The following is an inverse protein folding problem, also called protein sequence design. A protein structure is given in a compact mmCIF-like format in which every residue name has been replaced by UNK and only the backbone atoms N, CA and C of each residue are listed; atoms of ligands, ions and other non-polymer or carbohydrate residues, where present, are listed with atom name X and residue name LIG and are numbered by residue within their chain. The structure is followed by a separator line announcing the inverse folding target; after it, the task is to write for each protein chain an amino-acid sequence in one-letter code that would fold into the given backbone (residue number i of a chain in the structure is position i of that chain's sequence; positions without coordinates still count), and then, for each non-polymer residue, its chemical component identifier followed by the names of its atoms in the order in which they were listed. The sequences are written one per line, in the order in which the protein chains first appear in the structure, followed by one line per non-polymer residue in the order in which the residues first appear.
data_IF_854832147171
#
_entry.id   IF_854832147171
#
_cell.length_a   1.000
_cell.length_b   1.000
_cell.length_c   1.000
_cell.angle_alpha   90.00
_cell.angle_beta   90.00
_cell.angle_gamma   90.00
#
_symmetry.space_group_name_H-M   'P 1'
#
loop_
_entity.id
_entity.type
_entity.pdbx_description
1 polymer ?
#
# COMPACT_ATOMS: atom_id res chain seq x y z
N UNK A 1 -72.40 0.39 42.68
CA UNK A 1 -73.49 1.19 42.80
C UNK A 1 -73.74 1.73 43.99
N UNK A 2 -73.69 3.30 44.16
CA UNK A 2 -73.80 4.10 44.88
C UNK A 2 -73.67 5.26 44.32
N UNK A 3 -74.80 6.36 44.42
CA UNK A 3 -74.79 7.95 44.80
C UNK A 3 -74.26 8.94 44.95
N UNK A 4 -72.93 9.20 45.04
CA UNK A 4 -71.89 10.18 45.55
C UNK A 4 -72.25 11.37 45.63
N UNK A 5 -73.73 11.73 45.32
CA UNK A 5 -74.59 13.24 45.46
C UNK A 5 -75.22 13.29 46.83
N UNK A 6 -75.42 12.11 47.42
CA UNK A 6 -76.19 11.82 48.72
C UNK A 6 -75.32 12.42 50.18
N UNK A 7 -74.24 11.88 50.48
CA UNK A 7 -73.26 12.32 51.47
C UNK A 7 -73.29 13.87 51.48
N UNK A 8 -73.01 14.43 52.82
CA UNK A 8 -72.63 15.98 52.89
C UNK A 8 -73.79 16.81 53.29
N UNK A 9 -75.26 16.69 53.02
CA UNK A 9 -76.27 16.85 53.38
C UNK A 9 -76.87 18.18 54.20
N UNK A 10 -77.83 18.36 54.41
CA UNK A 10 -78.44 19.81 55.22
C UNK A 10 -77.87 19.51 56.97
N UNK A 11 -77.21 20.55 57.37
CA UNK A 11 -76.57 20.26 58.72
C UNK A 11 -77.09 19.86 59.95
N UNK A 12 -78.66 19.33 59.64
CA UNK A 12 -79.49 18.76 60.75
C UNK A 12 -79.37 17.57 60.86
N UNK A 13 -79.53 16.76 59.83
CA UNK A 13 -79.25 15.66 59.20
C UNK A 13 -78.34 14.72 59.73
N UNK A 14 -77.13 15.07 60.10
CA UNK A 14 -75.26 14.68 60.58
C UNK A 14 -75.09 13.50 59.87
N UNK A 15 -75.46 13.67 58.51
CA UNK A 15 -74.65 12.61 57.75
C UNK A 15 -73.25 12.71 57.18
N UNK A 16 -72.81 11.38 57.56
CA UNK A 16 -70.89 11.12 57.23
C UNK A 16 -70.67 12.00 56.14
N UNK A 17 -69.25 12.23 56.35
CA UNK A 17 -68.77 12.70 55.03
C UNK A 17 -68.17 11.87 53.90
N UNK A 18 -68.32 12.20 52.76
CA UNK A 18 -67.78 11.34 51.11
C UNK A 18 -66.20 10.82 51.48
N UNK A 19 -65.94 9.82 51.52
CA UNK A 19 -64.89 9.51 51.18
C UNK A 19 -64.38 8.81 49.80
N UNK A 20 -63.17 9.64 49.35
CA UNK A 20 -63.20 9.72 48.45
C UNK A 20 -61.98 8.87 48.30
N UNK A 21 -61.77 7.52 47.65
CA UNK A 21 -60.80 7.25 47.68
C UNK A 21 -59.66 7.64 47.23
N UNK A 22 -58.42 8.20 47.73
CA UNK A 22 -57.09 8.98 46.75
C UNK A 22 -56.87 7.82 45.96
N UNK A 23 -57.08 8.18 44.51
CA UNK A 23 -56.04 8.07 43.59
C UNK A 23 -54.66 7.78 43.61
N UNK A 24 -54.47 6.82 43.55
CA UNK A 24 -52.73 6.47 44.21
C UNK A 24 -51.63 6.73 42.68
N UNK A 25 -51.00 7.73 43.15
CA UNK A 25 -50.23 8.71 41.65
C UNK A 25 -49.40 7.36 41.32
N UNK A 26 -49.33 7.20 39.94
CA UNK A 26 -48.54 6.64 39.16
C UNK A 26 -47.28 7.72 38.73
N UNK A 27 -46.50 8.39 39.66
CA UNK A 27 -45.73 9.15 39.73
C UNK A 27 -44.17 8.17 39.80
N UNK A 28 -44.46 7.39 40.88
CA UNK A 28 -43.21 6.20 40.78
C UNK A 28 -42.92 5.40 39.41
N UNK A 29 -43.94 5.18 38.61
CA UNK A 29 -43.67 4.04 37.60
C UNK A 29 -43.06 5.25 36.54
N UNK A 30 -43.79 6.34 36.45
CA UNK A 30 -43.48 7.22 35.54
C UNK A 30 -42.12 7.62 35.99
N UNK A 31 -41.01 7.93 36.96
CA UNK A 31 -40.10 8.22 37.46
C UNK A 31 -39.22 7.00 37.25
N UNK A 32 -39.77 5.73 37.62
CA UNK A 32 -38.73 4.55 37.03
C UNK A 32 -38.72 4.13 35.33
N UNK A 33 -39.21 4.72 34.78
CA UNK A 33 -39.96 4.45 33.37
C UNK A 33 -38.38 5.88 32.78
N UNK A 34 -38.55 6.90 33.26
CA UNK A 34 -37.72 7.82 32.70
C UNK A 34 -36.11 7.75 33.43
N UNK A 35 -35.96 7.17 34.95
CA UNK A 35 -34.49 6.55 34.96
C UNK A 35 -34.21 5.54 34.07
N UNK A 36 -34.82 4.79 33.60
CA UNK A 36 -34.66 3.71 33.00
C UNK A 36 -34.18 4.07 31.20
N UNK A 37 -34.50 4.90 30.72
CA UNK A 37 -34.77 5.71 29.34
C UNK A 37 -33.35 6.31 29.51
N UNK A 38 -33.11 7.03 30.83
CA UNK A 38 -32.19 7.85 31.06
C UNK A 38 -30.87 7.09 30.73
N UNK A 39 -30.67 6.10 31.55
CA UNK A 39 -29.58 4.97 31.59
C UNK A 39 -29.33 4.56 29.72
N UNK A 40 -29.96 4.21 29.79
CA UNK A 40 -30.05 3.07 28.36
C UNK A 40 -29.25 4.68 27.01
N UNK A 41 -29.98 5.24 27.45
CA UNK A 41 -29.32 5.92 26.82
C UNK A 41 -28.17 7.04 26.98
N UNK A 42 -27.43 7.04 27.50
CA UNK A 42 -26.58 7.13 28.79
C UNK A 42 -25.61 6.02 28.11
N UNK A 43 -25.61 4.65 28.25
CA UNK A 43 -24.89 3.91 27.90
C UNK A 43 -24.73 4.29 26.33
N UNK A 44 -25.61 4.77 25.31
CA UNK A 44 -25.30 4.29 23.97
C UNK A 44 -24.67 5.49 23.65
N UNK A 45 -24.73 6.20 24.31
CA UNK A 45 -24.24 7.70 23.97
C UNK A 45 -22.00 7.42 24.00
N UNK A 46 -22.25 6.91 25.64
CA UNK A 46 -20.91 6.24 25.79
C UNK A 46 -20.26 5.46 24.75
N UNK A 47 -20.69 4.03 24.24
CA UNK A 47 -20.47 3.52 23.76
C UNK A 47 -20.12 4.06 22.67
N UNK A 48 -21.23 4.32 21.74
CA UNK A 48 -20.67 5.38 20.41
C UNK A 48 -19.35 6.72 20.75
N UNK A 49 -19.22 7.38 21.58
CA UNK A 49 -18.03 8.06 22.09
C UNK A 49 -16.48 6.90 22.20
N UNK A 50 -16.75 5.94 22.93
CA UNK A 50 -15.89 4.92 22.86
C UNK A 50 -15.48 4.59 21.50
N UNK A 51 -16.06 4.21 20.42
CA UNK A 51 -16.27 3.88 18.86
C UNK A 51 -15.34 4.84 18.60
N UNK A 52 -16.05 5.90 18.61
CA UNK A 52 -15.21 7.26 18.03
C UNK A 52 -13.90 7.10 18.12
N UNK A 53 -13.37 7.53 19.82
CA UNK A 53 -12.22 7.39 20.01
C UNK A 53 -11.49 6.35 19.61
N UNK A 54 -11.90 5.19 19.43
CA UNK A 54 -10.85 4.11 18.65
C UNK A 54 -10.81 4.42 17.24
N UNK A 55 -11.88 4.82 16.54
CA UNK A 55 -11.43 5.28 15.24
C UNK A 55 -10.49 6.24 14.97
N UNK A 56 -10.72 7.29 15.78
CA UNK A 56 -9.78 7.98 15.62
C UNK A 56 -8.85 7.82 16.24
N UNK A 57 -7.97 6.80 17.21
CA UNK A 57 -6.82 6.27 17.29
C UNK A 57 -6.51 5.58 16.49
N UNK A 58 -7.32 4.63 15.62
CA UNK A 58 -7.25 4.07 14.50
C UNK A 58 -6.14 4.83 13.12
N UNK A 59 -6.89 5.97 13.03
CA UNK A 59 -6.73 6.69 12.29
C UNK A 59 -5.39 7.49 12.83
N UNK A 60 -4.69 7.58 13.89
CA UNK A 60 -4.19 8.40 14.52
C UNK A 60 -2.83 7.32 14.56
N UNK A 61 -2.93 6.31 14.93
CA UNK A 61 -1.98 5.18 14.80
C UNK A 61 -1.48 4.83 12.55
N UNK A 62 -2.52 5.15 12.04
CA UNK A 62 -2.28 5.04 10.46
C UNK A 62 -1.41 6.30 10.10
N UNK A 63 -1.63 7.52 10.73
CA UNK A 63 -0.72 8.84 10.54
C UNK A 63 0.46 8.99 11.19
N UNK A 64 0.69 7.93 12.36
CA UNK A 64 2.21 7.28 12.88
C UNK A 64 2.89 6.77 12.48
N UNK A 65 2.69 6.42 11.25
CA UNK A 65 3.22 5.18 10.66
C UNK A 65 4.19 6.14 9.83
N UNK A 66 5.27 6.11 10.68
CA UNK A 66 7.15 6.67 9.70
C UNK A 66 6.90 6.27 8.09
N UNK A 67 7.51 6.92 7.57
CA UNK A 67 7.91 6.92 6.42
C UNK A 67 9.11 5.79 6.48
N UNK A 68 8.84 4.15 6.10
CA UNK A 68 9.46 3.38 6.04
C UNK A 68 10.32 3.38 4.65
N UNK A 69 11.54 4.45 4.66
CA UNK A 69 12.64 4.46 3.41
C UNK A 69 13.26 3.13 4.08
N UNK A 70 13.34 2.00 2.72
CA UNK A 70 14.29 1.13 2.25
C UNK A 70 15.77 1.94 2.08
N UNK A 71 16.85 2.25 2.89
CA UNK A 71 17.60 2.08 2.37
C UNK A 71 18.66 1.37 2.20
N UNK A 72 19.51 0.95 0.48
CA UNK A 72 20.49 0.16 0.04
C UNK A 72 21.33 0.28 0.48
N UNK A 73 22.64 -0.32 1.27
CA UNK A 73 23.53 -0.06 1.33
C UNK A 73 24.53 0.61 0.53
N UNK A 74 24.84 2.20 1.02
CA UNK A 74 25.57 2.81 0.31
C UNK A 74 25.38 4.13 0.12
N UNK A 75 25.97 5.25 -0.39
CA UNK A 75 26.00 6.32 0.06
C UNK A 75 24.72 7.83 -0.76
N UNK A 76 23.90 6.51 -0.55
CA UNK A 76 22.42 6.83 -2.10
C UNK A 76 21.44 7.78 -0.86
N UNK A 77 21.60 9.02 -1.43
CA UNK A 77 20.58 9.88 -1.49
C UNK A 77 19.11 9.51 -1.37
N UNK A 78 18.36 9.53 0.08
CA UNK A 78 17.09 9.15 0.00
C UNK A 78 16.01 10.24 -0.83
N UNK A 79 15.61 9.75 -1.75
CA UNK A 79 14.29 10.83 -2.70
C UNK A 79 13.38 10.48 -1.71
N UNK A 80 12.59 11.50 -1.65
CA UNK A 80 11.03 12.32 -1.57
C UNK A 80 10.37 11.93 -2.80
N UNK A 81 9.19 11.62 -2.23
CA UNK A 81 7.71 11.86 -3.34
C UNK A 81 8.19 12.91 -4.44
N UNK A 82 8.26 14.47 -3.69
CA UNK A 82 8.25 15.49 -4.45
C UNK A 82 9.73 15.66 -4.99
N UNK A 83 10.73 14.82 -5.01
CA UNK A 83 11.86 14.48 -5.58
C UNK A 83 11.75 13.67 -7.20
N UNK A 84 11.10 12.88 -6.75
CA UNK A 84 10.71 12.09 -7.98
C UNK A 84 9.44 12.30 -8.33
N UNK A 85 8.29 12.87 -8.32
CA UNK A 85 8.23 13.76 -8.95
C UNK A 85 7.81 14.77 -9.80
N UNK A 86 9.39 15.61 -9.08
CA UNK A 86 9.68 16.63 -9.94
C UNK A 86 10.84 16.27 -11.16
N UNK A 87 12.11 14.77 -10.77
CA UNK A 87 12.70 13.76 -11.56
C UNK A 87 11.55 13.81 -12.86
N UNK A 88 10.27 13.15 -12.86
CA UNK A 88 9.60 12.93 -13.58
C UNK A 88 8.70 13.67 -14.48
N UNK A 89 9.31 14.70 -14.24
CA UNK A 89 8.07 15.93 -14.58
C UNK A 89 6.67 15.38 -14.41
N UNK A 90 5.95 15.45 -13.08
CA UNK A 90 5.30 15.11 -12.73
C UNK A 90 4.17 13.77 -13.43
N UNK A 91 5.16 12.95 -13.22
CA UNK A 91 4.75 11.17 -14.02
C UNK A 91 4.34 11.57 -15.24
N UNK A 92 4.77 12.24 -16.38
CA UNK A 92 4.34 12.67 -17.47
C UNK A 92 4.68 11.56 -18.39
N UNK A 93 3.14 11.22 -19.29
CA UNK A 93 3.23 10.45 -20.23
C UNK A 93 4.39 10.44 -21.13
N UNK A 94 4.81 11.30 -21.66
CA UNK A 94 6.47 11.52 -22.56
C UNK A 94 7.55 11.02 -22.06
N UNK A 95 7.62 10.74 -19.91
CA UNK A 95 8.61 10.17 -19.68
C UNK A 95 7.98 8.41 -19.18
N UNK A 96 7.01 8.14 -19.49
CA UNK A 96 6.35 6.82 -19.44
C UNK A 96 7.57 5.67 -20.56
N UNK A 97 8.20 4.93 -19.73
CA UNK A 97 9.40 4.12 -20.37
C UNK A 97 8.87 2.43 -20.26
N UNK A 98 7.79 2.31 -19.64
CA UNK A 98 6.87 1.08 -19.70
C UNK A 98 6.07 0.60 -18.84
N UNK A 99 4.78 -0.02 -19.09
CA UNK A 99 3.82 -0.40 -17.95
C UNK A 99 3.21 -1.78 -17.78
N UNK A 100 3.48 -2.39 -16.71
CA UNK A 100 3.23 -3.32 -16.34
C UNK A 100 2.05 -3.50 -15.35
N UNK A 101 2.16 -4.83 -14.53
CA UNK A 101 0.44 -5.61 -13.94
C UNK A 101 0.54 -4.97 -12.62
N UNK A 102 1.36 -4.38 -12.33
CA UNK A 102 1.68 -3.64 -10.83
C UNK A 102 1.15 -1.96 -11.13
N UNK A 103 2.11 -1.45 -11.86
CA UNK A 103 2.38 -0.19 -12.17
C UNK A 103 3.20 0.36 -13.25
N UNK A 104 3.62 1.62 -13.46
CA UNK A 104 4.02 2.33 -14.07
C UNK A 104 5.87 2.47 -14.18
N UNK A 105 6.68 2.40 -14.97
CA UNK A 105 7.96 2.64 -14.95
C UNK A 105 8.34 4.17 -15.77
N UNK A 106 9.14 5.30 -15.14
CA UNK A 106 9.34 6.38 -15.65
C UNK A 106 10.50 6.85 -15.40
N UNK A 107 11.00 7.16 -16.92
CA UNK A 107 12.66 8.24 -16.71
C UNK A 107 11.94 9.51 -16.38
N UNK A 108 13.29 9.13 -15.10
CA UNK A 108 13.52 10.43 -14.44
C UNK A 108 15.08 11.07 -14.60
N UNK A 109 14.97 12.44 -14.21
CA UNK A 109 16.26 13.26 -14.37
C UNK A 109 16.51 13.85 -12.91
N UNK A 110 17.34 13.52 -12.37
CA UNK A 110 17.70 13.85 -11.01
C UNK A 110 18.73 15.08 -10.67
N UNK A 111 18.60 16.21 -9.90
CA UNK A 111 19.06 17.27 -9.75
C UNK A 111 20.67 16.99 -10.10
N UNK A 112 21.17 16.25 -9.69
CA UNK A 112 22.54 16.34 -9.78
C UNK A 112 22.81 15.74 -11.41
N UNK A 113 21.91 15.66 -12.17
CA UNK A 113 21.98 14.86 -13.95
C UNK A 113 21.97 13.91 -13.94
N UNK A 114 21.67 13.19 -12.98
CA UNK A 114 21.72 11.58 -13.30
C UNK A 114 20.19 10.81 -13.54
N UNK A 115 20.49 10.11 -14.72
CA UNK A 115 19.03 9.58 -15.25
C UNK A 115 18.68 8.43 -14.56
N UNK A 116 17.47 7.91 -14.45
CA UNK A 116 16.89 7.17 -13.49
C UNK A 116 15.67 6.39 -13.96
N UNK A 117 15.32 5.35 -13.65
CA UNK A 117 13.97 4.98 -14.04
C UNK A 117 13.21 4.67 -12.26
N UNK A 118 11.74 5.33 -12.77
CA UNK A 118 11.51 5.09 -11.34
C UNK A 118 10.12 4.31 -11.34
N UNK A 119 10.32 3.31 -10.89
CA UNK A 119 8.94 1.93 -10.63
C UNK A 119 7.81 2.53 -9.73
N UNK A 120 6.97 3.33 -9.94
CA UNK A 120 5.56 3.46 -9.27
C UNK A 120 4.62 2.60 -9.37
N UNK A 121 4.39 2.05 -7.91
CA UNK A 121 3.18 0.86 -7.92
C UNK A 121 2.19 1.67 -7.62
N UNK A 122 0.94 1.27 -8.78
CA UNK A 122 -0.38 1.53 -8.46
C UNK A 122 -1.06 0.51 -7.05
N UNK A 123 -1.17 0.76 -5.99
CA UNK A 123 -1.38 0.52 -4.34
C UNK A 123 -2.87 -0.01 -4.22
N UNK A 124 -3.67 0.35 -5.39
CA UNK A 124 -5.04 0.30 -5.41
C UNK A 124 -5.18 -1.56 -6.21
N UNK A 125 -4.46 -1.49 -6.84
CA UNK A 125 -3.71 -2.68 -7.68
C UNK A 125 -3.87 -3.91 -6.49
N UNK A 126 -4.63 -5.20 -6.99
CA UNK A 126 -4.40 -6.21 -5.88
C UNK A 126 -2.95 -6.96 -6.18
N UNK A 127 -2.27 -7.16 -5.25
CA UNK A 127 -0.85 -7.68 -5.14
C UNK A 127 0.21 -6.77 -5.74
N UNK A 128 -0.19 -5.38 -5.48
CA UNK A 128 0.88 -4.47 -6.03
C UNK A 128 1.83 -4.29 -4.99
N UNK A 129 1.26 -4.31 -3.47
CA UNK A 129 2.16 -3.89 -1.97
C UNK A 129 2.99 -5.37 -2.08
N UNK A 130 2.31 -6.66 -2.51
CA UNK A 130 3.25 -7.44 -2.11
C UNK A 130 4.42 -8.05 -3.04
N UNK A 131 3.94 -7.14 -4.83
CA UNK A 131 5.39 -6.44 -5.43
C UNK A 131 5.92 -5.90 -5.18
N UNK A 132 5.89 -5.23 -4.68
CA UNK A 132 6.73 -3.79 -4.12
C UNK A 132 7.42 -4.66 -2.64
N UNK A 133 6.93 -5.55 -1.92
CA UNK A 133 7.51 -6.14 -0.89
C UNK A 133 8.67 -6.90 -1.79
N UNK A 134 8.32 -7.94 -2.34
CA UNK A 134 9.30 -8.84 -3.07
C UNK A 134 10.47 -8.10 -3.88
N UNK A 135 10.16 -7.60 -4.46
CA UNK A 135 10.91 -6.23 -5.30
C UNK A 135 12.57 -6.04 -4.50
N UNK A 136 11.65 -5.36 -3.11
CA UNK A 136 12.33 -4.75 -2.03
C UNK A 136 13.20 -6.15 -1.45
N UNK A 137 12.90 -6.96 -1.02
CA UNK A 137 13.50 -7.98 -0.10
C UNK A 137 14.71 -8.66 -1.03
N UNK A 138 14.24 -9.20 -2.34
CA UNK A 138 15.13 -9.71 -3.47
C UNK A 138 16.31 -8.62 -4.07
N UNK A 139 16.18 -7.53 -3.99
CA UNK A 139 17.04 -6.74 -4.28
C UNK A 139 17.73 -6.00 -3.44
N UNK A 140 17.45 -6.20 -2.43
CA UNK A 140 18.03 -5.57 -0.94
C UNK A 140 20.04 -6.33 -0.52
N UNK A 141 20.10 -7.05 -0.55
CA UNK A 141 21.89 -7.53 -0.70
C UNK A 141 21.87 -8.07 -2.08
N UNK A 142 21.66 -8.44 -3.63
CA UNK A 142 22.05 -8.49 -4.60
C UNK A 142 22.81 -7.23 -4.97
N UNK A 143 23.63 -8.15 -5.39
CA UNK A 143 24.65 -6.97 -5.83
C UNK A 143 25.85 -7.63 -7.32
N UNK A 144 25.41 -7.64 -8.63
CA UNK A 144 25.94 -8.55 -9.68
C UNK A 144 25.81 -7.16 -10.96
N UNK A 145 26.54 -7.55 -11.67
CA UNK A 145 27.15 -6.50 -12.72
C UNK A 145 26.10 -6.68 -14.14
N UNK A 146 24.79 -8.13 -14.35
CA UNK A 146 24.46 -8.30 -14.77
C UNK A 146 22.63 -7.73 -14.53
N UNK A 147 22.61 -7.39 -13.04
CA UNK A 147 21.32 -7.25 -12.67
C UNK A 147 21.03 -5.70 -12.59
N UNK A 148 19.97 -5.24 -12.67
CA UNK A 148 19.37 -4.09 -12.67
C UNK A 148 19.44 -3.61 -11.22
N UNK A 149 20.49 -2.56 -11.20
CA UNK A 149 20.69 -1.81 -9.33
C UNK A 149 19.68 -1.07 -9.36
N UNK A 150 19.13 -1.56 -8.15
CA UNK A 150 18.33 -0.48 -7.11
C UNK A 150 19.41 0.76 -6.42
N UNK A 151 18.62 1.77 -6.46
CA UNK A 151 19.41 3.10 -5.55
C UNK A 151 18.98 3.14 -4.77
N UNK A 152 17.08 3.17 -4.61
CA UNK A 152 16.37 3.18 -3.34
C UNK A 152 15.34 2.89 -3.25
N UNK A 153 14.36 2.65 -2.39
CA UNK A 153 12.97 2.77 -2.42
C UNK A 153 12.63 4.19 -1.67
N UNK A 154 11.48 4.23 -2.38
CA UNK A 154 10.61 5.86 -1.99
C UNK A 154 8.82 5.04 -1.63
N UNK A 155 8.45 5.03 0.16
CA UNK A 155 7.26 4.22 0.48
C UNK A 155 6.62 5.32 1.67
N UNK A 156 5.85 5.61 1.46
CA UNK A 156 4.90 5.96 2.09
C UNK A 156 3.35 5.18 2.22
N UNK A 157 2.47 5.46 2.83
CA UNK A 157 1.18 5.12 2.81
C UNK A 157 0.13 4.60 1.34
N UNK A 158 0.44 6.06 0.89
CA UNK A 158 -0.12 6.40 -0.31
C UNK A 158 0.54 6.13 -1.73
N UNK A 159 1.61 5.96 -1.37
CA UNK A 159 3.01 6.49 -2.72
C UNK A 159 4.17 5.32 -2.13
N UNK A 160 4.06 4.77 -3.33
CA UNK A 160 5.38 3.36 -3.72
C UNK A 160 6.11 3.34 -4.71
N UNK A 161 7.52 3.20 -4.86
CA UNK A 161 8.44 3.25 -5.93
C UNK A 161 9.90 3.00 -5.42
N UNK A 162 10.41 2.63 -6.74
CA UNK A 162 11.44 1.86 -6.32
C UNK A 162 12.16 3.27 -7.70
N UNK A 163 13.39 3.18 -7.26
CA UNK A 163 14.54 3.90 -8.06
C UNK A 163 15.55 2.86 -8.53
N UNK A 164 15.60 2.89 -9.75
CA UNK A 164 16.36 1.80 -10.43
C UNK A 164 17.79 2.84 -10.95
N UNK A 165 18.90 2.53 -11.67
CA UNK A 165 19.62 2.31 -12.76
C UNK A 165 18.70 2.41 -13.95
N UNK A 166 18.87 3.71 -14.89
CA UNK A 166 18.45 3.66 -16.17
C UNK A 166 19.33 2.65 -17.46
N UNK A 167 18.87 1.75 -17.96
CA UNK A 167 19.21 1.17 -18.87
C UNK A 167 18.89 2.23 -20.25
N UNK A 168 20.06 2.67 -21.02
CA UNK A 168 19.58 3.40 -22.31
C UNK A 168 19.16 2.98 -23.51
N UNK A 169 19.41 1.93 -23.66
CA UNK A 169 19.18 0.91 -24.91
C UNK A 169 17.89 0.00 -24.34
N UNK A 170 16.81 0.29 -23.25
CA UNK A 170 15.91 -0.57 -23.21
C UNK A 170 15.81 -1.86 -22.82
N UNK A 171 14.76 -2.13 -23.39
CA UNK A 171 14.21 -4.41 -23.12
C UNK A 171 14.84 -4.96 -24.69
N UNK A 172 15.49 -5.75 -23.87
CA UNK A 172 15.77 -6.87 -25.26
C UNK A 172 14.62 -7.16 -25.89
N UNK A 173 13.51 -7.44 -25.41
CA UNK A 173 12.25 -7.67 -26.18
C UNK A 173 12.25 -6.39 -27.46
N UNK A 174 12.20 -5.38 -27.22
CA UNK A 174 12.51 -3.99 -28.38
C UNK A 174 13.27 -4.47 -29.72
N UNK A 175 14.57 -4.79 -28.96
CA UNK A 175 15.64 -5.66 -30.00
C UNK A 175 15.43 -6.43 -31.25
N UNK A 176 13.91 -7.81 -30.19
CA UNK A 176 14.25 -9.34 -30.86
C UNK A 176 12.83 -8.94 -31.81
N UNK A 177 11.90 -7.41 -31.60
CA UNK A 177 10.64 -7.65 -31.87
C UNK A 177 10.47 -6.22 -32.89
N UNK A 178 11.06 -5.01 -32.91
CA UNK A 178 11.08 -4.35 -33.18
C UNK A 178 10.94 -4.46 -34.95
N UNK A 179 9.65 -3.72 -35.41
CA UNK A 179 9.91 -3.73 -37.28
C UNK A 179 10.58 -1.82 -37.73
N UNK A 180 10.83 -1.05 -36.44
CA UNK A 180 11.29 0.16 -36.68
C UNK A 180 12.80 -0.08 -36.72
N UNK A 181 13.16 -0.78 -36.02
CA UNK A 181 14.61 -1.16 -36.12
C UNK A 181 15.32 -1.31 -37.93
N UNK A 182 15.63 -0.16 -38.12
CA UNK A 182 16.51 -0.47 -39.40
C UNK A 182 17.72 -1.42 -39.08
N UNK A 183 17.36 -2.30 -40.72
CA UNK A 183 18.31 -3.77 -40.86
C UNK A 183 19.86 -3.74 -39.89
N UNK A 184 20.33 -2.57 -39.63
CA UNK A 184 21.76 -2.06 -38.95
C UNK A 184 22.00 -1.91 -37.82
N UNK A 185 20.74 -1.96 -36.86
CA UNK A 185 19.95 -2.05 -35.39
C UNK A 185 20.24 -3.33 -35.35
N UNK A 186 20.02 -4.19 -35.99
CA UNK A 186 19.46 -5.75 -35.46
C UNK A 186 20.49 -6.59 -34.31
N UNK A 187 20.27 -6.87 -33.33
CA UNK A 187 21.32 -7.47 -32.32
C UNK A 187 21.87 -8.90 -33.63
N UNK A 188 23.33 -8.83 -34.07
CA UNK A 188 23.86 -9.55 -34.68
C UNK A 188 23.95 -11.03 -33.86
N UNK A 189 24.70 -12.11 -34.34
CA UNK A 189 24.86 -13.02 -33.52
C UNK A 189 25.97 -12.96 -32.02
N UNK A 190 27.08 -12.28 -32.51
CA UNK A 190 28.12 -12.18 -30.96
C UNK A 190 26.86 -11.60 -30.31
N UNK A 191 26.52 -10.42 -30.70
CA UNK A 191 25.62 -9.51 -28.90
C UNK A 191 24.50 -10.67 -28.68
N UNK A 192 23.93 -11.71 -29.29
CA UNK A 192 23.00 -12.40 -28.77
C UNK A 192 23.70 -13.53 -27.68
N UNK A 193 24.88 -14.28 -28.06
CA UNK A 193 25.80 -14.74 -27.23
C UNK A 193 26.45 -14.06 -26.00
N UNK A 194 26.57 -13.01 -26.22
CA UNK A 194 26.96 -12.00 -24.89
C UNK A 194 25.90 -11.90 -24.39
N UNK A 195 24.72 -11.41 -24.60
CA UNK A 195 23.73 -11.07 -23.70
C UNK A 195 22.89 -12.45 -23.20
N UNK A 196 22.75 -13.42 -23.93
CA UNK A 196 22.59 -14.85 -23.07
C UNK A 196 23.62 -15.22 -22.25
N UNK A 197 25.08 -15.27 -22.29
CA UNK A 197 26.11 -15.09 -20.83
C UNK A 197 25.94 -14.52 -20.13
N UNK A 198 25.44 -13.17 -20.28
CA UNK A 198 25.08 -12.20 -19.24
C UNK A 198 24.45 -12.28 -18.41
N UNK A 199 22.52 -12.78 -19.44
CA UNK A 199 21.38 -13.51 -18.45
C UNK A 199 21.64 -14.41 -17.40
N UNK A 200 22.46 -15.27 -18.24
CA UNK A 200 22.83 -16.69 -17.12
C UNK A 200 23.95 -16.51 -16.21
N UNK A 201 25.01 -15.49 -16.21
CA UNK A 201 25.86 -15.67 -15.15
C UNK A 201 24.57 -14.66 -13.60
N UNK A 202 23.83 -14.09 -14.46
CA UNK A 202 22.48 -13.00 -13.58
C UNK A 202 22.16 -14.23 -12.33
N UNK A 203 21.66 -15.60 -13.42
CA UNK A 203 20.48 -16.30 -12.94
C UNK A 203 21.26 -17.47 -12.02
N UNK A 204 22.71 -17.47 -12.03
CA UNK A 204 23.79 -18.58 -11.42
C UNK A 204 23.76 -17.70 -10.13
N UNK A 205 23.87 -16.39 -10.36
CA UNK A 205 24.50 -15.60 -9.17
C UNK A 205 22.92 -15.48 -8.22
N UNK A 206 21.98 -15.44 -8.78
CA UNK A 206 20.73 -15.72 -8.00
C UNK A 206 20.56 -16.28 -7.43
N UNK A 207 20.65 -17.67 -7.70
CA UNK A 207 20.28 -19.16 -7.65
C UNK A 207 21.45 -19.86 -6.78
N UNK A 208 22.49 -19.23 -6.61
CA UNK A 208 23.97 -19.99 -6.23
C UNK A 208 24.23 -19.39 -5.02
N UNK A 209 24.95 -17.75 -5.73
CA UNK A 209 25.56 -16.75 -4.64
C UNK A 209 25.26 -16.25 -3.66
N UNK A 210 23.86 -16.32 -4.26
CA UNK A 210 23.16 -15.53 -2.95
C UNK A 210 22.87 -15.88 -1.29
N UNK A 211 22.90 -15.57 -0.12
CA UNK A 211 22.53 -16.10 0.60
C UNK A 211 21.54 -16.91 0.98
N UNK A 212 20.57 -16.63 0.76
CA UNK A 212 19.03 -17.29 0.16
C UNK A 212 19.20 -17.45 -1.40
N UNK A 213 19.21 -18.56 -2.09
CA UNK A 213 18.59 -18.50 -3.44
C UNK A 213 17.42 -17.71 -3.38
N UNK A 214 17.26 -16.99 -4.81
CA UNK A 214 16.43 -16.15 -5.19
C UNK A 214 15.37 -16.69 -6.56
N UNK A 215 14.55 -16.99 -6.28
CA UNK A 215 13.91 -17.67 -8.00
C UNK A 215 13.19 -16.21 -8.21
N UNK A 216 13.67 -15.81 -9.59
CA UNK A 216 13.17 -14.41 -10.49
C UNK A 216 11.34 -15.31 -10.93
N UNK A 217 10.78 -16.36 -10.73
CA UNK A 217 9.64 -16.17 -11.49
C UNK A 217 9.20 -15.50 -12.75
N UNK A 218 9.86 -14.65 -13.27
CA UNK A 218 9.30 -13.90 -14.72
C UNK A 218 10.55 -13.63 -15.54
N UNK A 219 11.22 -14.55 -15.90
CA UNK A 219 12.38 -14.26 -16.80
C UNK A 219 11.71 -13.93 -18.12
N UNK A 220 12.04 -13.18 -18.59
CA UNK A 220 11.38 -12.86 -20.01
C UNK A 220 12.24 -12.06 -21.27
N UNK A 221 11.85 -11.33 -22.29
CA UNK A 221 12.88 -10.73 -22.63
C UNK A 221 12.17 -9.32 -22.74
N UNK A 222 11.35 -8.68 -22.03
CA UNK A 222 11.06 -7.57 -21.48
C UNK A 222 11.47 -7.36 -20.22
N UNK A 223 12.00 -8.38 -19.27
CA UNK A 223 12.71 -7.64 -17.98
C UNK A 223 14.29 -7.56 -18.21
N UNK A 224 14.75 -7.93 -19.46
CA UNK A 224 16.17 -7.77 -19.85
C UNK A 224 16.18 -6.57 -20.16
N UNK A 225 16.97 -6.30 -19.64
CA UNK A 225 17.33 -4.12 -19.70
C UNK A 225 19.15 -4.48 -20.48
N UNK A 226 19.14 -3.82 -21.14
CA UNK A 226 20.82 -3.20 -22.66
C UNK A 226 20.76 -1.90 -21.67
N UNK A 227 22.11 -1.75 -21.15
CA UNK A 227 22.60 -0.62 -20.64
C UNK A 227 23.44 0.15 -22.14
N UNK A 228 24.11 1.28 -21.97
CA UNK A 228 24.82 1.97 -23.04
C UNK A 228 26.17 1.07 -23.98
N UNK A 229 26.53 0.04 -23.33
CA UNK A 229 27.29 -0.63 -24.28
C UNK A 229 27.17 -2.20 -24.05
N UNK A 230 25.55 -2.01 -24.05
CA UNK A 230 24.73 -3.48 -24.74
C UNK A 230 24.84 -4.92 -23.89
N UNK A 231 25.84 -4.27 -22.97
CA UNK A 231 25.39 -5.48 -21.93
C UNK A 231 24.03 -5.91 -20.92
N UNK A 232 23.96 -6.91 -20.91
CA UNK A 232 22.40 -7.25 -20.36
C UNK A 232 22.39 -7.25 -18.80
N UNK A 233 21.20 -6.89 -18.46
CA UNK A 233 20.64 -6.70 -17.04
C UNK A 233 19.25 -7.25 -16.86
N UNK A 234 19.38 -8.36 -15.38
CA UNK A 234 18.06 -9.19 -15.62
C UNK A 234 17.21 -7.70 -14.05
N UNK A 235 15.99 -7.53 -14.44
CA UNK A 235 15.27 -6.70 -13.53
C UNK A 235 14.10 -7.23 -13.42
N UNK A 236 13.10 -6.05 -13.02
CA UNK A 236 11.82 -6.80 -12.21
C UNK A 236 11.39 -8.24 -11.69
N UNK A 237 12.08 -7.51 -10.48
CA UNK A 237 11.77 -9.11 -8.78
C UNK A 237 10.65 -8.83 -8.44
N UNK A 238 8.96 -8.26 -9.09
CA UNK A 238 7.86 -8.30 -8.55
C UNK A 238 7.43 -10.11 -8.50
N UNK A 239 7.85 -10.51 -8.97
CA UNK A 239 7.30 -11.74 -8.62
C UNK A 239 8.40 -13.07 -7.93
N UNK A 240 9.51 -12.45 -7.63
CA UNK A 240 10.69 -13.33 -6.91
C UNK A 240 10.30 -14.00 -6.07
N UNK A 241 11.14 -15.02 -5.44
CA UNK A 241 10.58 -15.60 -4.06
C UNK A 241 12.45 -15.98 -3.60
N UNK A 242 12.64 -15.76 -2.32
CA UNK A 242 13.71 -16.00 -1.44
C UNK A 242 13.13 -17.92 -1.00
N UNK A 243 14.08 -18.47 -1.18
CA UNK A 243 13.75 -20.00 -1.11
C UNK A 243 14.73 -20.12 0.69
N UNK A 244 14.06 -20.46 1.77
CA UNK A 244 14.49 -21.32 2.67
C UNK A 244 15.87 -21.66 2.02
N UNK A 245 17.19 -21.70 3.00
CA UNK A 245 17.88 -22.67 2.98
C UNK A 245 17.49 -23.93 3.40
N UNK A 246 17.94 -25.15 2.72
CA UNK A 246 17.38 -26.49 3.13
C UNK A 246 18.15 -26.91 5.06
N UNK A 247 18.45 -25.52 5.50
CA UNK A 247 19.16 -26.22 6.97
C UNK A 247 18.72 -25.45 7.80
N UNK A 248 17.47 -25.61 8.11
CA UNK A 248 16.91 -25.09 9.25
C UNK A 248 15.39 -26.32 9.44
#
# INVERSE_FOLDING_TARGET
MGNDKLCGGLPQLKLPNCTIPRRHSNGTKKNLIIALTASAASLISFSLFIVLIMMWRKKQASLSQSDVVISFEGPHRMYTYFDLRNATNNFCSENLIGEGSFGCVYRGLMRDGSHVAVKVFNIEQHGAGKSFTAECEALRNVRHRNLVKILTACSSSEFKALVLQFMSNGSLEKWLHSKSIEKLQRLDFKHRIEIARDVASAMEYLHHDCENPIVHCDLKPSNVLLDEDMVAHVGDFGLARLLPNPTE
#
